data_IF_498166620623
#
_entry.id   IF_498166620623
#
_cell.length_a   1.000
_cell.length_b   1.000
_cell.length_c   1.000
_cell.angle_alpha   90.00
_cell.angle_beta   90.00
_cell.angle_gamma   90.00
#
_symmetry.space_group_name_H-M   'P 1'
#
loop_
_entity.id
_entity.type
_entity.pdbx_description
1 polymer ?
#
# COMPACT_ATOMS: atom_id res chain seq x y z
N UNK A 1 0.71 10.76 17.61
CA UNK A 1 1.13 9.40 17.57
C UNK A 1 2.53 9.69 17.07
N UNK A 2 3.45 8.83 17.94
CA UNK A 2 5.05 8.68 17.65
C UNK A 2 5.54 7.67 16.68
N UNK A 3 6.85 7.67 16.12
CA UNK A 3 6.97 6.45 15.15
C UNK A 3 6.96 4.96 15.71
N UNK A 4 6.88 4.32 17.02
CA UNK A 4 7.13 2.97 17.82
C UNK A 4 5.46 3.12 17.40
N UNK A 5 4.64 3.55 17.56
CA UNK A 5 3.15 3.53 17.20
C UNK A 5 2.36 3.51 16.11
N UNK A 6 3.05 4.22 15.29
CA UNK A 6 2.94 3.77 13.68
C UNK A 6 3.63 2.56 13.57
N UNK A 7 4.45 2.07 13.85
CA UNK A 7 5.13 0.60 13.36
C UNK A 7 4.20 -0.70 14.07
N UNK A 8 3.71 0.00 15.27
CA UNK A 8 2.49 -1.38 15.76
C UNK A 8 1.34 -1.38 15.09
N UNK A 9 0.95 -0.04 15.28
CA UNK A 9 -0.56 0.15 14.61
C UNK A 9 -0.74 0.05 13.02
N UNK A 10 0.41 0.14 12.30
CA UNK A 10 0.23 0.31 10.80
C UNK A 10 -0.65 -1.53 10.55
N UNK A 11 -1.58 -1.32 9.57
CA UNK A 11 -2.25 -2.89 9.19
C UNK A 11 -2.07 -2.45 7.73
N UNK A 12 -2.29 -3.30 7.10
CA UNK A 12 -2.92 -3.49 5.48
C UNK A 12 -4.65 -3.72 5.58
N UNK A 13 -4.75 -2.60 5.37
CA UNK A 13 -6.69 -2.20 5.34
C UNK A 13 -7.04 -2.21 3.88
N UNK A 14 -8.21 -2.74 3.36
CA UNK A 14 -8.49 -2.79 1.95
C UNK A 14 -9.92 -3.35 2.04
N UNK A 15 -10.86 -2.36 3.06
CA UNK A 15 -12.20 -1.92 3.41
C UNK A 15 -12.19 -0.40 4.30
N UNK A 16 -12.81 0.55 3.32
CA UNK A 16 -13.00 1.67 3.63
C UNK A 16 -14.12 2.31 3.60
N UNK A 17 -14.22 3.44 4.83
CA UNK A 17 -15.61 4.41 4.79
C UNK A 17 -15.19 5.84 3.61
N UNK A 18 -16.10 5.85 2.90
CA UNK A 18 -16.61 6.52 1.84
C UNK A 18 -15.91 8.37 1.84
N UNK A 19 -15.65 8.51 3.16
CA UNK A 19 -14.77 9.92 3.70
C UNK A 19 -13.73 10.52 2.53
N UNK A 20 -13.64 11.13 2.03
CA UNK A 20 -12.81 11.58 1.19
C UNK A 20 -11.67 12.11 2.22
N UNK A 21 -10.22 11.97 1.44
CA UNK A 21 -9.30 12.48 2.26
C UNK A 21 -8.81 13.68 1.54
N UNK A 22 -8.42 14.69 1.98
CA UNK A 22 -8.38 15.61 2.02
C UNK A 22 -6.57 15.81 0.91
N UNK A 23 -6.66 16.46 -0.33
CA UNK A 23 -5.63 16.93 -1.38
C UNK A 23 -4.31 17.26 -0.67
N UNK A 24 -4.26 17.79 0.46
CA UNK A 24 -2.83 18.05 1.12
C UNK A 24 -2.28 17.15 1.95
N UNK A 25 -3.60 16.37 2.61
CA UNK A 25 -2.96 14.64 3.08
C UNK A 25 -2.24 14.14 1.93
N UNK A 26 -2.85 13.72 1.24
CA UNK A 26 -2.23 13.26 -0.04
C UNK A 26 -1.10 13.26 -0.73
N UNK A 27 -0.71 14.73 -0.95
CA UNK A 27 0.38 16.00 -1.45
C UNK A 27 1.10 15.41 -0.24
N UNK A 28 0.99 15.27 0.97
CA UNK A 28 2.04 15.32 2.33
C UNK A 28 2.24 13.95 2.35
N UNK A 29 1.84 12.75 1.95
CA UNK A 29 2.12 11.34 1.78
C UNK A 29 3.32 10.78 0.62
N UNK A 30 3.34 11.88 -0.33
CA UNK A 30 4.13 11.86 -1.35
C UNK A 30 5.79 12.56 -0.91
N UNK A 31 5.33 13.31 -0.49
CA UNK A 31 6.36 14.71 0.16
C UNK A 31 7.14 13.36 1.54
N UNK A 32 6.45 12.68 2.04
CA UNK A 32 7.15 11.34 3.03
C UNK A 32 8.05 10.59 1.82
N UNK A 33 7.61 10.29 1.09
CA UNK A 33 7.94 8.89 -0.06
C UNK A 33 9.67 10.07 -0.14
N UNK A 34 9.04 11.29 -1.03
CA UNK A 34 10.56 12.18 -1.49
C UNK A 34 11.47 11.84 -0.98
N UNK A 35 10.77 11.97 0.65
CA UNK A 35 12.51 11.89 2.01
C UNK A 35 12.96 11.00 2.11
N UNK A 36 12.25 9.75 1.57
CA UNK A 36 12.74 8.80 1.68
C UNK A 36 14.49 8.31 1.47
N UNK A 37 15.52 7.45 1.39
CA UNK A 37 16.59 7.10 1.39
C UNK A 37 16.51 6.40 -0.15
N UNK A 38 17.76 6.90 -1.46
CA UNK A 38 17.31 6.71 -2.43
C UNK A 38 18.92 5.70 -3.02
N UNK A 39 18.91 5.12 -3.42
CA UNK A 39 20.62 4.68 -3.52
C UNK A 39 21.26 5.75 -4.79
N UNK A 40 22.05 5.65 -4.46
CA UNK A 40 23.25 6.99 -5.04
C UNK A 40 22.58 8.28 -5.33
N UNK A 41 21.67 8.20 -4.22
CA UNK A 41 20.17 9.57 -4.35
C UNK A 41 19.80 9.84 -5.64
N UNK A 42 19.58 8.86 -6.41
CA UNK A 42 18.96 8.79 -8.07
C UNK A 42 17.30 9.64 -7.84
N UNK A 43 17.03 9.15 -6.53
CA UNK A 43 15.66 9.39 -6.83
C UNK A 43 14.53 9.63 -8.23
N UNK A 44 14.75 8.15 -8.49
CA UNK A 44 14.20 7.43 -9.78
C UNK A 44 12.46 7.53 -9.69
N UNK A 45 11.77 7.60 -8.62
CA UNK A 45 10.46 7.33 -8.43
C UNK A 45 9.71 9.18 -8.55
N UNK A 46 8.43 8.53 -9.09
CA UNK A 46 7.28 9.39 -9.18
C UNK A 46 6.28 8.75 -9.30
N UNK A 47 4.75 9.54 -8.72
CA UNK A 47 3.77 9.00 -8.23
C UNK A 47 2.57 9.77 -9.03
N UNK A 48 1.72 9.26 -9.15
CA UNK A 48 0.35 9.66 -9.75
C UNK A 48 -0.63 9.36 -8.31
N UNK A 49 -0.95 10.58 -8.08
CA UNK A 49 -2.57 10.25 -7.31
C UNK A 49 -3.96 10.51 -7.95
N UNK A 50 -4.59 9.61 -7.36
CA UNK A 50 -5.99 9.34 -8.25
C UNK A 50 -6.61 9.21 -6.78
N UNK A 51 -7.83 10.85 -7.11
CA UNK A 51 -8.70 10.64 -6.12
C UNK A 51 -10.50 11.31 -6.74
N UNK A 52 -10.37 11.50 -7.65
CA UNK A 52 -11.95 11.51 -8.75
C UNK A 52 -12.18 10.00 -8.58
N UNK A 53 -13.79 10.51 -8.40
CA UNK A 53 -14.70 8.78 -7.95
C UNK A 53 -14.38 7.91 -9.72
N UNK A 54 -14.63 8.71 -11.27
CA UNK A 54 -14.21 7.81 -12.46
C UNK A 54 -13.35 7.25 -12.27
N UNK A 55 -11.99 8.05 -12.11
CA UNK A 55 -10.90 7.43 -12.30
C UNK A 55 -10.40 6.27 -11.17
N UNK A 56 -11.17 6.23 -9.66
CA UNK A 56 -10.76 5.47 -8.64
C UNK A 56 -12.12 4.22 -9.47
N UNK A 57 -13.02 4.05 -10.02
CA UNK A 57 -13.91 2.93 -10.27
C UNK A 57 -13.16 2.78 -11.41
N UNK A 58 -12.77 3.17 -12.30
CA UNK A 58 -11.69 2.46 -13.73
C UNK A 58 -9.83 1.91 -12.82
N UNK A 59 -9.61 2.19 -11.92
CA UNK A 59 -8.68 1.84 -11.54
C UNK A 59 -8.54 0.16 -10.43
N UNK A 60 -10.04 0.02 -10.09
CA UNK A 60 -10.39 -0.62 -8.80
C UNK A 60 -10.23 -2.64 -9.75
N UNK A 61 -10.91 -2.23 -10.64
CA UNK A 61 -10.91 -3.87 -11.03
C UNK A 61 -9.15 -4.28 -12.10
N UNK A 62 -8.30 -3.04 -12.36
CA UNK A 62 -7.20 -3.52 -12.40
C UNK A 62 -6.19 -3.80 -11.36
N UNK A 63 -6.25 -4.16 -10.01
CA UNK A 63 -5.69 -4.20 -8.76
C UNK A 63 -6.46 -6.03 -8.41
N UNK A 64 -5.55 -6.60 -7.63
CA UNK A 64 -5.89 -7.57 -7.50
C UNK A 64 -5.48 -7.62 -5.51
N UNK A 65 -6.88 -8.38 -4.77
CA UNK A 65 -7.05 -8.09 -3.55
C UNK A 65 -6.83 -9.37 -2.89
N UNK A 66 -6.22 -9.54 -1.75
CA UNK A 66 -6.47 -10.35 -0.46
C UNK A 66 -6.04 -11.87 -1.27
N UNK A 67 -5.09 -11.94 -2.05
CA UNK A 67 -4.81 -13.56 -2.82
C UNK A 67 -4.86 -14.41 -1.73
N UNK A 68 -4.81 -14.40 -0.49
CA UNK A 68 -5.28 -15.32 0.71
C UNK A 68 -6.22 -15.76 1.17
N UNK A 69 -7.52 -15.36 0.91
CA UNK A 69 -8.65 -15.21 1.41
C UNK A 69 -9.37 -16.06 0.24
N UNK A 70 -10.37 -16.82 0.99
CA UNK A 70 -11.31 -17.02 -0.31
C UNK A 70 -11.79 -16.22 -1.35
N UNK A 71 -12.50 -16.26 -2.32
CA UNK A 71 -12.73 -15.78 -3.77
C UNK A 71 -13.58 -14.88 -3.35
N UNK A 72 -14.90 -14.92 -2.87
CA UNK A 72 -15.96 -13.93 -2.30
C UNK A 72 -15.77 -13.15 -1.17
N UNK A 73 -14.43 -13.42 -0.30
CA UNK A 73 -14.05 -12.61 0.95
C UNK A 73 -12.74 -11.34 0.29
N UNK A 74 -12.45 -11.37 -0.96
CA UNK A 74 -11.08 -11.23 -1.71
C UNK A 74 -11.23 -9.61 -1.77
N UNK A 75 -12.35 -8.88 -2.63
CA UNK A 75 -12.60 -7.34 -3.20
C UNK A 75 -13.33 -7.27 -2.58
N UNK A 76 -12.99 -5.73 -1.35
CA UNK A 76 -14.03 -4.69 -1.07
C UNK A 76 -15.34 -4.47 -1.76
N UNK A 77 -16.16 -4.94 -1.27
CA UNK A 77 -18.08 -4.50 -1.02
C UNK A 77 -18.28 -3.29 -1.88
N UNK A 78 -19.36 -3.06 -2.79
CA UNK A 78 -19.95 -2.11 -3.05
C UNK A 78 -19.72 -0.74 -1.87
N UNK A 79 -19.70 0.62 -1.81
CA UNK A 79 -19.38 1.01 -0.81
C UNK A 79 -18.03 0.88 0.68
N UNK A 80 -17.30 0.42 -0.01
CA UNK A 80 -16.14 -0.02 1.18
C UNK A 80 -14.69 0.18 0.42
N UNK A 81 -15.09 0.77 -1.10
CA UNK A 81 -14.21 0.65 -2.13
C UNK A 81 -13.15 1.81 -1.17
N UNK A 82 -11.61 1.70 -1.61
CA UNK A 82 -10.59 2.75 -1.66
C UNK A 82 -11.37 4.32 -2.07
N UNK A 83 -10.92 5.25 -1.21
CA UNK A 83 -11.52 6.48 -1.75
C UNK A 83 -9.89 7.67 -2.23
N UNK A 84 -8.85 6.75 -2.19
CA UNK A 84 -7.59 7.01 -3.66
C UNK A 84 -6.58 6.18 -2.97
N UNK A 85 -6.03 6.61 -4.27
CA UNK A 85 -4.89 5.75 -4.67
C UNK A 85 -3.49 6.51 -5.05
N UNK A 86 -2.58 5.89 -4.82
CA UNK A 86 -0.77 6.08 -5.31
C UNK A 86 -0.76 5.15 -6.18
N UNK A 87 -0.13 5.25 -7.41
CA UNK A 87 0.11 4.56 -8.28
C UNK A 87 1.68 5.10 -8.22
N UNK A 88 2.77 4.00 -8.28
CA UNK A 88 4.30 4.40 -7.60
C UNK A 88 4.63 3.76 -9.03
N UNK A 89 5.63 5.11 -9.82
CA UNK A 89 6.27 4.92 -11.26
C UNK A 89 8.38 5.11 -10.94
N UNK A 90 8.46 4.52 -12.02
CA UNK A 90 10.22 4.43 -11.86
C UNK A 90 10.09 4.57 -13.13
N UNK A 91 11.03 6.10 -13.31
CA UNK A 91 11.38 6.77 -14.65
C UNK A 91 13.14 5.62 -14.72
N UNK A 92 12.24 5.37 -16.12
CA UNK A 92 13.64 4.07 -16.60
C UNK A 92 14.74 4.63 -16.77
N UNK A 93 14.72 6.35 -17.60
CA UNK A 93 15.85 6.99 -17.92
C UNK A 93 16.64 7.32 -17.38
N UNK A 94 16.21 7.66 -16.08
CA UNK A 94 17.08 7.37 -14.64
C UNK A 94 17.84 6.74 -13.11
N UNK A 95 16.72 5.59 -13.75
CA UNK A 95 16.54 4.04 -12.44
C UNK A 95 18.04 3.46 -12.36
N UNK A 96 18.78 3.24 -11.31
CA UNK A 96 19.34 2.48 -11.26
C UNK A 96 18.93 0.36 -10.74
N UNK A 97 20.18 0.20 -10.58
CA UNK A 97 19.97 -1.55 -10.36
C UNK A 97 19.01 -2.01 -9.19
N UNK A 98 19.13 -0.54 -8.06
CA UNK A 98 18.62 -1.42 -6.21
C UNK A 98 17.00 -0.39 -5.99
N UNK A 99 16.77 0.06 -7.45
CA UNK A 99 15.16 0.61 -7.36
C UNK A 99 14.15 0.00 -6.48
N UNK A 100 14.29 -1.08 -6.58
CA UNK A 100 13.16 -1.56 -6.01
C UNK A 100 13.32 -1.89 -3.77
N UNK A 101 14.62 -1.41 -3.40
CA UNK A 101 14.78 -0.94 -2.48
C UNK A 101 14.38 0.74 -2.11
N UNK A 102 14.46 1.05 -2.85
CA UNK A 102 13.91 2.87 -2.81
C UNK A 102 12.48 2.71 -3.02
N UNK A 103 11.93 1.73 -4.06
CA UNK A 103 10.01 2.00 -3.63
C UNK A 103 9.82 1.30 -2.39
N UNK A 104 10.58 0.32 -1.93
CA UNK A 104 10.47 -0.10 -0.27
C UNK A 104 10.75 1.15 0.48
N UNK A 105 11.20 1.47 0.87
CA UNK A 105 11.62 2.48 1.59
C UNK A 105 10.47 3.82 1.40
N UNK A 106 10.41 4.40 0.29
CA UNK A 106 9.45 5.07 -0.08
C UNK A 106 7.73 4.93 0.33
N UNK A 107 7.87 3.67 -0.27
CA UNK A 107 6.25 3.03 0.12
C UNK A 107 6.05 2.66 1.56
N UNK A 108 6.97 2.48 2.67
CA UNK A 108 6.90 2.15 3.79
C UNK A 108 6.69 3.69 4.68
N UNK A 109 7.55 5.14 4.39
CA UNK A 109 7.06 6.24 4.34
C UNK A 109 5.33 6.80 4.24
N UNK A 110 5.49 6.25 2.85
CA UNK A 110 4.05 6.78 2.94
C UNK A 110 2.94 5.56 3.67
N UNK A 111 2.83 4.71 4.19
CA UNK A 111 2.13 4.12 4.57
C UNK A 111 2.13 4.18 6.42
N UNK A 112 3.54 4.49 6.78
CA UNK A 112 3.75 5.31 7.92
C UNK A 112 3.01 6.45 8.49
N UNK A 113 3.20 7.14 7.41
CA UNK A 113 2.22 8.73 7.19
C UNK A 113 0.76 8.50 7.11
N UNK A 114 0.34 7.70 6.58
CA UNK A 114 -1.55 7.55 6.27
C UNK A 114 -1.85 7.26 7.75
N UNK A 115 -1.29 6.34 8.73
CA UNK A 115 -1.92 5.97 9.55
C UNK A 115 -1.83 6.97 10.67
N UNK A 116 -0.59 8.41 10.79
CA UNK A 116 -0.42 9.49 11.26
C UNK A 116 -1.94 10.61 11.01
N UNK A 117 -2.48 10.01 10.10
CA UNK A 117 -3.74 10.74 9.43
C UNK A 117 -5.13 9.72 9.74
N UNK A 118 -4.86 8.76 10.51
CA UNK A 118 -5.96 8.32 10.45
C UNK A 118 -6.61 7.15 9.36
N UNK A 119 -5.70 6.94 8.30
CA UNK A 119 -6.08 6.34 7.12
C UNK A 119 -4.85 5.19 7.33
N UNK A 120 -5.95 4.19 6.72
CA UNK A 120 -5.59 3.11 5.87
C UNK A 120 -4.85 2.44 4.75
N UNK A 121 -4.57 1.59 4.68
CA UNK A 121 -3.64 1.72 3.43
C UNK A 121 -3.04 0.21 2.98
N UNK A 122 -3.49 0.11 1.73
CA UNK A 122 -2.82 -1.46 1.32
C UNK A 122 -1.68 -1.33 -0.01
N UNK A 123 -0.66 -1.75 0.34
CA UNK A 123 0.50 -1.76 -0.72
C UNK A 123 -0.06 -2.99 -1.72
N UNK A 124 -0.43 -3.10 -3.07
CA UNK A 124 -0.88 -4.12 -4.03
C UNK A 124 0.41 -4.32 -4.81
N UNK A 125 1.34 -5.07 -5.24
CA UNK A 125 2.28 -5.37 -6.30
C UNK A 125 1.56 -6.35 -7.20
N UNK A 126 0.46 -6.96 -7.17
CA UNK A 126 -0.50 -7.95 -8.06
C UNK A 126 -1.59 -6.71 -8.90
N UNK A 127 -1.26 -6.24 -9.97
CA UNK A 127 -1.86 -5.13 -10.92
C UNK A 127 -1.94 -5.93 -12.28
N UNK A 128 -3.08 -5.00 -13.21
CA UNK A 128 -2.57 -5.29 -14.49
C UNK A 128 -2.21 -3.88 -14.91
N UNK A 129 -0.96 -4.13 -14.88
CA UNK A 129 0.32 -2.67 -14.98
C UNK A 129 0.24 -2.48 -16.86
N UNK A 130 0.01 -3.24 -17.44
CA UNK A 130 -0.25 -1.98 -19.56
C UNK A 130 -2.02 -1.69 -19.18
N UNK A 131 -2.52 -2.44 -19.23
CA UNK A 131 -4.26 -1.26 -18.50
C UNK A 131 -4.31 -0.27 -17.37
N UNK A 132 -3.21 -0.11 -16.87
CA UNK A 132 -2.91 0.71 -15.54
C UNK A 132 -2.59 2.24 -16.56
N UNK A 133 -1.34 1.51 -17.32
CA UNK A 133 -0.65 2.01 -18.34
C UNK A 133 -1.00 3.01 -19.42
N UNK A 134 -2.54 1.92 -19.83
CA UNK A 134 -3.50 2.59 -20.73
C UNK A 134 -4.12 4.46 -20.35
N UNK A 135 -4.51 3.24 -19.30
CA UNK A 135 -5.74 4.21 -18.86
C UNK A 135 -5.66 5.80 -18.17
N UNK A 136 -4.06 5.44 -17.64
CA UNK A 136 -3.52 6.97 -17.21
C UNK A 136 -2.42 7.75 -18.05
N UNK A 137 -2.59 7.22 -19.09
CA UNK A 137 -1.89 7.61 -20.54
C UNK A 137 -0.03 8.19 -20.17
N UNK A 138 0.24 6.81 -19.21
CA UNK A 138 1.86 6.92 -18.88
C UNK A 138 2.87 6.75 -19.63
N UNK A 139 3.33 7.37 -19.68
CA UNK A 139 4.64 7.40 -20.66
C UNK A 139 5.59 6.34 -20.76
N UNK A 140 5.99 5.86 -22.16
CA UNK A 140 6.88 4.60 -22.02
C UNK A 140 7.88 4.45 -21.15
N UNK A 141 8.91 5.80 -20.58
CA UNK A 141 9.71 5.46 -19.96
C UNK A 141 9.36 5.49 -18.57
N UNK A 142 8.28 5.13 -18.18
CA UNK A 142 7.76 4.73 -17.06
C UNK A 142 7.22 3.33 -16.49
N UNK A 143 7.95 2.73 -15.47
CA UNK A 143 7.73 1.38 -15.27
C UNK A 143 6.68 1.31 -13.88
N UNK A 144 5.58 0.95 -14.07
CA UNK A 144 4.46 0.50 -12.87
C UNK A 144 5.09 -0.44 -11.97
N UNK A 145 5.22 0.09 -10.71
CA UNK A 145 5.85 -0.91 -9.74
C UNK A 145 4.74 -1.30 -8.59
N UNK A 146 4.29 -0.73 -8.48
CA UNK A 146 2.76 -0.98 -7.17
C UNK A 146 1.79 0.49 -7.45
N UNK A 147 0.54 0.02 -6.77
CA UNK A 147 -0.48 0.65 -6.32
C UNK A 147 -0.74 0.64 -4.94
N UNK A 148 -0.82 1.74 -4.20
CA UNK A 148 -1.25 1.90 -2.86
C UNK A 148 -2.66 2.22 -2.89
N UNK A 149 -3.74 1.62 -2.21
CA UNK A 149 -5.04 2.06 -1.97
C UNK A 149 -4.99 2.90 -0.44
N UNK A 150 -5.66 3.69 -0.43
CA UNK A 150 -6.06 4.62 0.92
C UNK A 150 -7.56 4.87 1.09
N UNK A 151 -7.66 4.85 2.17
CA UNK A 151 -9.00 5.59 2.58
C UNK A 151 -9.09 5.62 4.57
N UNK A 152 -10.34 5.91 5.01
CA UNK A 152 -10.37 5.95 6.44
C UNK A 152 -10.89 4.54 6.68
N UNK A 153 -10.23 3.75 7.75
CA UNK A 153 -10.65 2.08 7.94
C UNK A 153 -12.14 1.66 8.12
N UNK A 154 -12.67 0.76 7.60
CA UNK A 154 -13.80 0.56 7.61
C UNK A 154 -13.78 -1.29 7.73
N UNK A 155 -12.61 -2.21 8.20
CA UNK A 155 -12.04 -2.80 8.94
C UNK A 155 -11.01 -2.89 9.75
N UNK A 156 -11.32 -3.70 10.72
CA UNK A 156 -10.16 -3.87 11.60
C UNK A 156 -9.46 -5.12 11.17
N UNK A 157 -7.72 -5.12 11.49
CA UNK A 157 -6.84 -6.43 11.63
C UNK A 157 -5.55 -6.35 12.31
N UNK A 158 -5.46 -7.28 12.74
CA UNK A 158 -4.54 -7.80 14.00
C UNK A 158 -3.76 -8.39 13.61
N UNK A 159 -2.44 -8.03 14.50
CA UNK A 159 -1.32 -9.51 14.28
C UNK A 159 -1.86 -10.66 15.39
N UNK A 160 -1.48 -11.35 14.98
CA UNK A 160 -1.39 -12.71 16.10
C UNK A 160 -0.14 -13.56 15.64
N UNK A 161 0.52 -14.32 16.95
CA UNK A 161 1.60 -15.27 16.79
C UNK A 161 1.50 -16.28 15.54
N UNK A 162 3.06 -16.58 14.77
CA UNK A 162 2.55 -17.65 13.98
C UNK A 162 2.35 -19.05 14.43
N UNK A 163 1.40 -19.56 13.66
CA UNK A 163 1.78 -21.34 14.67
C UNK A 163 1.45 -22.11 13.35
N UNK A 164 2.28 -22.03 12.36
CA UNK A 164 3.22 -22.50 10.78
C UNK A 164 2.70 -22.56 9.79
N UNK A 165 1.35 -21.39 9.58
CA UNK A 165 0.96 -21.27 8.89
C UNK A 165 1.40 -19.50 8.26
N UNK A 166 1.68 -19.03 7.57
CA UNK A 166 1.38 -17.42 7.12
C UNK A 166 0.60 -16.62 6.45
N UNK A 167 -0.84 -17.41 5.84
CA UNK A 167 -1.66 -17.47 5.37
C UNK A 167 -2.67 -16.18 6.42
N UNK A 168 -2.76 -15.19 6.09
CA UNK A 168 -3.54 -14.63 7.09
C UNK A 168 -5.25 -15.11 6.26
N UNK A 169 -6.37 -14.54 7.36
CA UNK A 169 -7.60 -15.19 6.98
C UNK A 169 -8.60 -14.12 8.19
N UNK A 170 -9.82 -14.46 7.88
CA UNK A 170 -11.08 -13.12 8.25
C UNK A 170 -11.85 -14.51 9.37
N UNK A 171 -12.05 -13.71 10.70
CA UNK A 171 -13.15 -14.21 11.71
C UNK A 171 -14.42 -14.17 10.89
N UNK A 172 -15.07 -14.76 11.55
CA UNK A 172 -16.91 -14.49 11.69
C UNK A 172 -17.05 -12.88 11.67
N UNK A 173 -16.57 -12.32 12.70
CA UNK A 173 -17.05 -10.75 12.93
C UNK A 173 -16.18 -10.08 11.77
N UNK A 174 -15.31 -10.49 10.25
CA UNK A 174 -14.74 -9.82 9.15
C UNK A 174 -13.18 -9.31 9.65
N UNK A 175 -12.90 -9.61 11.23
CA UNK A 175 -11.62 -9.01 11.21
C UNK A 175 -10.35 -9.82 10.77
N UNK A 176 -9.72 -9.18 9.97
CA UNK A 176 -8.56 -9.70 9.38
C UNK A 176 -7.34 -10.13 10.38
N UNK A 177 -6.51 -11.30 10.41
CA UNK A 177 -5.38 -12.03 11.67
C UNK A 177 -4.64 -12.38 10.70
N UNK A 178 -3.55 -11.66 10.68
CA UNK A 178 -2.30 -11.76 10.28
C UNK A 178 -0.71 -12.22 11.28
N UNK A 179 -0.72 -13.61 11.01
CA UNK A 179 0.58 -14.31 11.43
C UNK A 179 1.63 -13.48 11.26
N UNK A 180 3.26 -13.11 12.68
CA UNK A 180 3.99 -12.65 12.88
C UNK A 180 4.43 -13.73 13.04
N UNK A 181 5.94 -14.22 12.86
CA UNK A 181 6.72 -14.77 13.56
C UNK A 181 7.20 -14.19 14.78
N UNK A 182 7.89 -14.94 15.75
CA UNK A 182 8.33 -14.25 17.24
C UNK A 182 9.29 -13.48 16.87
N UNK A 183 9.69 -12.37 17.57
CA UNK A 183 11.08 -11.86 17.44
C UNK A 183 12.55 -12.80 17.57
N UNK A 184 12.29 -13.83 18.35
CA UNK A 184 13.41 -14.14 19.24
C UNK A 184 13.92 -15.46 17.19
N UNK A 185 12.67 -16.00 16.95
CA UNK A 185 12.93 -16.41 15.40
C UNK A 185 13.22 -15.95 14.43
N UNK A 186 13.13 -14.82 14.64
CA UNK A 186 14.14 -13.73 13.15
C UNK A 186 15.69 -13.13 13.86
N UNK A 187 15.59 -13.22 14.59
CA UNK A 187 17.50 -12.72 15.09
C UNK A 187 18.04 -14.12 15.31
N UNK A 188 19.15 -14.38 13.59
CA UNK A 188 19.99 -15.18 13.99
C UNK A 188 20.93 -15.37 14.73
N UNK A 189 21.41 -14.34 15.25
CA UNK A 189 22.54 -14.32 16.10
C UNK A 189 23.02 -12.91 16.53
N UNK A 190 23.08 -13.00 18.13
CA UNK A 190 23.80 -11.77 18.81
C UNK A 190 25.02 -11.69 19.10
N UNK A 191 26.34 -10.88 18.27
CA UNK A 191 27.57 -11.32 19.01
C UNK A 191 27.71 -10.61 20.88
#
# INVERSE_FOLDING_TARGET
MNIEEAIYKRRTIRRYKQDPIPNDILKKLIDYARIAPAGSNIQSLEFIIVESNEMRQKLFPLVKWASSLPKDKRTPENGREPTAYIIVLVNTNIKESYVDFDVGAAVENILLGAISYGLGSCWMGSIKGSKIKTLFEIPENYEIKHVISLGYPDETSVVEPFEGSFKYWKDEQGNMHVPKRALNDIILKIY
#
